data_IF_570361602447
#
_entry.id   IF_570361602447
#
_cell.length_a   1.000
_cell.length_b   1.000
_cell.length_c   1.000
_cell.angle_alpha   90.00
_cell.angle_beta   90.00
_cell.angle_gamma   90.00
#
_symmetry.space_group_name_H-M   'P 1'
#
loop_
_entity.id
_entity.type
_entity.pdbx_description
1 polymer ?
#
# COMPACT_ATOMS: atom_id res chain seq x y z
N UNK A 1 -11.59 6.27 2.62
CA UNK A 1 -10.94 7.60 2.34
C UNK A 1 -11.33 7.11 0.79
N UNK A 2 -11.87 7.78 -0.51
CA UNK A 2 -11.94 7.49 -1.77
C UNK A 2 -11.02 8.20 -1.99
N UNK A 3 -10.79 7.44 -3.41
CA UNK A 3 -9.48 7.36 -4.32
C UNK A 3 -8.93 9.29 -4.42
N UNK A 4 -10.04 10.28 -5.05
CA UNK A 4 -10.01 11.45 -5.17
C UNK A 4 -9.53 11.84 -3.97
N UNK A 5 -9.62 11.74 -2.85
CA UNK A 5 -9.08 12.47 -1.74
C UNK A 5 -7.92 11.82 -1.00
N UNK A 6 -7.47 10.67 -1.53
CA UNK A 6 -6.37 10.40 -1.63
C UNK A 6 -5.25 11.14 -2.23
N UNK A 7 -5.46 11.36 -3.55
CA UNK A 7 -4.26 12.08 -4.66
C UNK A 7 -4.63 13.39 -4.16
N UNK A 8 -5.46 13.97 -3.70
CA UNK A 8 -5.56 15.62 -2.85
C UNK A 8 -4.24 15.28 -1.53
N UNK A 9 -4.91 14.55 -0.65
CA UNK A 9 -3.58 14.61 -0.12
C UNK A 9 -2.32 14.18 -0.07
N UNK A 10 -1.92 13.45 -0.85
CA UNK A 10 -0.37 13.06 -1.03
C UNK A 10 0.13 14.00 -2.27
N UNK A 11 -0.68 15.00 -2.88
CA UNK A 11 -0.19 16.06 -3.45
C UNK A 11 -0.15 17.14 -2.56
N UNK A 12 -0.91 17.44 -2.16
CA UNK A 12 -0.47 18.75 -0.78
C UNK A 12 0.44 18.50 0.44
N UNK A 13 0.77 17.15 0.40
CA UNK A 13 1.71 16.94 1.71
C UNK A 13 2.87 16.64 0.75
N UNK A 14 2.78 16.83 -0.26
CA UNK A 14 4.35 16.89 -1.06
C UNK A 14 5.21 18.04 -1.15
N UNK A 15 6.28 18.18 -0.67
CA UNK A 15 7.13 19.17 -0.57
C UNK A 15 7.04 19.81 -1.81
N UNK A 16 6.73 21.48 -1.24
CA UNK A 16 5.98 22.36 -2.42
C UNK A 16 4.69 22.09 -3.15
N UNK A 17 3.90 21.12 -2.85
CA UNK A 17 2.98 20.95 -3.08
C UNK A 17 2.52 20.70 -4.95
N UNK A 18 1.29 21.08 -5.03
CA UNK A 18 0.79 20.28 -6.48
C UNK A 18 1.94 21.61 -7.72
N UNK A 19 2.45 22.34 -7.27
CA UNK A 19 3.42 23.13 -7.95
C UNK A 19 4.80 22.48 -8.20
N UNK A 20 5.37 22.31 -6.99
CA UNK A 20 6.60 21.27 -7.36
C UNK A 20 6.25 20.06 -7.89
N UNK A 21 5.29 19.20 -7.65
CA UNK A 21 5.02 18.40 -8.30
C UNK A 21 4.65 17.80 -9.30
N UNK A 22 3.71 19.00 -10.04
CA UNK A 22 3.21 19.29 -11.59
C UNK A 22 4.92 19.32 -12.52
N UNK A 23 5.58 19.99 -12.11
CA UNK A 23 7.00 19.91 -12.69
C UNK A 23 7.40 18.47 -13.39
N UNK A 24 7.77 17.91 -12.49
CA UNK A 24 8.04 16.57 -12.60
C UNK A 24 7.33 14.90 -13.61
N UNK A 25 5.74 15.83 -13.46
CA UNK A 25 4.94 14.80 -13.98
C UNK A 25 5.41 15.42 -15.59
N UNK A 26 5.07 14.62 -16.40
CA UNK A 26 5.37 14.35 -17.72
C UNK A 26 4.30 14.02 -18.56
N UNK A 27 3.53 14.94 -19.34
CA UNK A 27 2.57 15.21 -20.33
C UNK A 27 2.55 15.18 -21.57
N UNK A 28 2.04 14.28 -22.52
CA UNK A 28 2.64 14.77 -23.94
C UNK A 28 1.04 15.09 -24.55
N UNK A 29 1.37 16.05 -25.00
CA UNK A 29 0.34 16.63 -25.57
C UNK A 29 -0.09 16.08 -27.34
N UNK A 30 -1.31 16.43 -27.37
CA UNK A 30 -2.28 16.02 -29.14
C UNK A 30 -1.20 15.87 -29.97
N UNK A 31 0.15 16.55 -30.23
CA UNK A 31 0.88 16.42 -31.34
C UNK A 31 1.94 15.66 -30.85
N UNK A 32 1.97 14.88 -29.96
CA UNK A 32 3.14 13.72 -29.30
C UNK A 32 4.44 14.76 -28.36
N UNK A 33 4.39 15.99 -28.16
CA UNK A 33 5.24 16.65 -27.66
C UNK A 33 5.01 16.52 -25.77
N UNK A 34 6.26 16.27 -25.16
CA UNK A 34 6.13 16.06 -23.94
C UNK A 34 6.56 17.40 -23.61
N UNK A 35 5.43 17.34 -21.84
CA UNK A 35 5.89 18.69 -21.50
C UNK A 35 4.92 18.52 -20.12
N UNK A 36 6.30 19.11 -19.31
CA UNK A 36 5.80 18.86 -17.61
C UNK A 36 4.32 19.66 -17.31
N UNK A 37 3.41 19.01 -16.55
CA UNK A 37 2.37 19.26 -16.42
C UNK A 37 2.07 20.57 -15.50
N UNK A 38 1.07 21.62 -15.56
CA UNK A 38 1.41 22.53 -15.06
C UNK A 38 0.73 22.27 -13.84
N UNK A 39 1.06 23.14 -12.48
CA UNK A 39 0.25 23.09 -11.03
C UNK A 39 -1.46 22.93 -11.21
N UNK A 40 -1.52 24.13 -11.79
CA UNK A 40 -3.20 24.52 -11.98
C UNK A 40 -3.51 23.28 -12.64
N UNK A 41 -3.10 22.30 -13.85
CA UNK A 41 -3.43 21.21 -14.07
C UNK A 41 -3.36 19.98 -13.18
N UNK A 42 -2.01 20.27 -12.44
CA UNK A 42 -2.61 18.97 -11.44
C UNK A 42 -4.04 19.14 -10.47
N UNK A 43 -3.78 20.72 -9.63
CA UNK A 43 -4.80 21.01 -8.76
C UNK A 43 -6.33 20.19 -9.66
N UNK A 44 -6.62 20.63 -10.54
CA UNK A 44 -8.20 20.49 -10.91
C UNK A 44 -7.94 19.06 -10.97
N UNK A 45 -7.18 18.27 -11.62
CA UNK A 45 -7.57 16.57 -11.22
C UNK A 45 -7.67 16.34 -10.20
N UNK A 46 -6.95 16.57 -9.26
CA UNK A 46 -7.00 16.23 -7.77
C UNK A 46 -7.74 16.94 -6.68
N UNK A 47 -8.88 18.04 -7.46
CA UNK A 47 -9.82 18.43 -6.47
C UNK A 47 -10.98 17.65 -7.04
N UNK A 48 -11.63 17.31 -5.18
CA UNK A 48 -12.52 16.16 -4.66
C UNK A 48 -13.85 17.03 -5.56
N UNK A 49 -13.96 18.13 -5.82
CA UNK A 49 -15.37 18.79 -5.86
C UNK A 49 -14.85 18.94 -7.89
N UNK A 50 -13.86 18.38 -8.13
CA UNK A 50 -14.09 18.30 -9.98
C UNK A 50 -14.35 17.02 -10.44
N UNK A 51 -15.63 16.98 -11.41
CA UNK A 51 -16.37 16.13 -12.38
C UNK A 51 -15.86 15.93 -13.49
N UNK A 52 -14.71 16.57 -14.05
CA UNK A 52 -14.76 16.95 -15.66
C UNK A 52 -13.22 16.16 -15.88
N UNK A 53 -12.24 16.81 -14.95
CA UNK A 53 -10.91 16.16 -15.04
C UNK A 53 -10.30 15.84 -13.41
N UNK A 54 -10.02 14.60 -14.17
CA UNK A 54 -9.16 13.66 -13.32
C UNK A 54 -8.15 12.85 -13.58
N UNK A 55 -7.34 12.35 -12.51
CA UNK A 55 -6.31 11.53 -12.85
C UNK A 55 -6.46 10.24 -13.96
N UNK A 56 -5.31 10.22 -14.51
CA UNK A 56 -5.27 9.18 -15.41
C UNK A 56 -4.85 7.83 -14.28
N UNK A 57 -4.82 6.70 -14.54
CA UNK A 57 -4.22 5.92 -13.75
C UNK A 57 -2.85 5.79 -14.39
N UNK A 58 -2.38 6.48 -15.17
CA UNK A 58 -0.59 6.16 -15.31
C UNK A 58 0.00 7.65 -14.58
N UNK A 59 -0.63 8.92 -14.52
CA UNK A 59 -0.60 9.76 -13.61
C UNK A 59 -0.79 9.63 -12.05
N UNK A 60 -1.52 8.67 -11.56
CA UNK A 60 -1.46 8.23 -10.58
C UNK A 60 -0.23 7.25 -9.98
N UNK A 61 -0.01 6.43 -10.76
CA UNK A 61 1.16 4.98 -10.60
C UNK A 61 2.40 6.90 -10.70
N UNK A 62 2.61 7.21 -11.61
CA UNK A 62 3.65 8.37 -10.98
C UNK A 62 3.77 9.40 -10.09
N UNK A 63 2.73 9.58 -9.55
CA UNK A 63 2.55 10.48 -8.59
C UNK A 63 2.86 9.48 -7.39
N UNK A 64 2.95 8.67 -7.68
CA UNK A 64 3.00 7.54 -6.68
C UNK A 64 4.72 6.79 -6.26
N UNK A 65 4.78 7.07 -7.56
CA UNK A 65 6.54 6.96 -7.33
C UNK A 65 7.22 7.98 -7.24
N UNK A 66 6.98 9.04 -7.90
CA UNK A 66 7.62 10.59 -6.91
C UNK A 66 7.56 11.07 -5.87
N UNK A 67 6.55 10.14 -5.38
CA UNK A 67 6.33 11.10 -3.70
C UNK A 67 6.66 9.69 -2.60
N UNK A 68 6.53 8.29 -2.57
CA UNK A 68 6.78 7.44 -2.15
C UNK A 68 4.97 6.90 -1.33
N UNK A 69 4.17 7.74 -1.83
CA UNK A 69 3.35 7.84 -0.93
C UNK A 69 1.97 6.73 -1.42
N UNK A 70 1.52 5.89 -1.40
CA UNK A 70 0.80 4.84 -1.63
C UNK A 70 -0.79 4.81 -1.05
N UNK A 71 -0.88 6.07 -0.97
CA UNK A 71 -2.59 6.17 -0.28
C UNK A 71 -3.71 6.03 -1.42
N UNK A 72 -3.13 6.66 -2.99
CA UNK A 72 -4.20 6.24 -3.94
C UNK A 72 -4.00 4.86 -4.14
N UNK A 73 -3.54 3.95 -4.07
CA UNK A 73 -3.35 2.67 -4.59
C UNK A 73 -4.26 1.94 -3.09
N UNK A 74 -3.91 2.39 -1.89
CA UNK A 74 -4.59 1.52 -0.67
C UNK A 74 -6.35 2.01 -0.67
N UNK A 75 -6.26 2.97 -1.50
CA UNK A 75 -7.55 3.95 -1.47
C UNK A 75 -8.58 2.91 -2.74
N UNK A 76 -7.92 2.88 -3.88
CA UNK A 76 -8.40 2.00 -4.84
C UNK A 76 -8.77 0.91 -4.45
N UNK A 77 -7.68 0.24 -3.85
CA UNK A 77 -7.64 -1.58 -3.68
C UNK A 77 -8.93 -1.53 -2.33
N UNK A 78 -9.19 -0.54 -1.53
CA UNK A 78 -10.14 -0.71 -0.55
C UNK A 78 -11.63 -0.41 -1.14
N UNK A 79 -11.67 0.46 -2.20
CA UNK A 79 -12.81 0.25 -3.19
C UNK A 79 -13.29 -0.99 -3.53
N UNK A 80 -12.32 -1.48 -3.96
CA UNK A 80 -12.78 -2.86 -4.76
C UNK A 80 -12.72 -4.31 -3.94
N UNK A 81 -12.24 -3.84 -2.57
CA UNK A 81 -12.25 -5.16 -1.20
C UNK A 81 -10.98 -5.79 -1.13
N UNK A 82 -10.09 -4.81 -1.52
CA UNK A 82 -8.76 -5.63 -1.59
C UNK A 82 -8.01 -5.16 -0.44
N UNK A 83 -7.17 -5.52 0.10
CA UNK A 83 -6.30 -5.46 1.00
C UNK A 83 -4.37 -5.73 0.23
N UNK A 84 -3.68 -4.45 0.75
CA UNK A 84 -2.51 -4.73 0.14
C UNK A 84 -1.31 -5.03 1.21
N UNK A 85 -0.08 -5.58 0.46
CA UNK A 85 0.70 -5.65 1.38
C UNK A 85 2.03 -5.23 0.59
N UNK A 86 2.72 -4.77 1.08
CA UNK A 86 4.35 -4.63 0.73
C UNK A 86 4.60 -5.90 0.69
N UNK A 87 5.83 -6.09 -0.77
CA UNK A 87 6.43 -7.20 -1.02
C UNK A 87 7.90 -6.83 -0.69
N UNK A 88 8.13 -6.11 0.03
CA UNK A 88 9.60 -5.91 0.62
C UNK A 88 9.75 -6.39 1.49
N UNK A 89 10.49 -7.94 1.97
CA UNK A 89 11.11 -8.29 2.94
C UNK A 89 12.02 -7.63 4.05
N UNK A 90 11.48 -7.52 5.40
CA UNK A 90 12.38 -6.59 6.26
C UNK A 90 13.67 -7.28 5.81
N UNK A 91 14.87 -6.23 5.85
CA UNK A 91 16.22 -5.70 5.75
C UNK A 91 16.47 -6.98 6.53
N UNK A 92 16.09 -7.56 8.00
CA UNK A 92 16.65 -8.72 8.80
C UNK A 92 15.83 -9.99 8.78
N UNK A 93 15.40 -10.10 7.55
CA UNK A 93 14.35 -11.24 7.57
C UNK A 93 15.45 -12.21 8.00
N UNK A 94 16.15 -12.93 8.44
CA UNK A 94 16.94 -14.12 8.92
C UNK A 94 17.38 -15.33 7.95
N UNK A 95 17.39 -16.43 8.25
CA UNK A 95 16.85 -17.69 7.67
C UNK A 95 15.78 -18.16 7.37
N UNK A 96 15.80 -19.00 6.41
CA UNK A 96 14.61 -19.51 5.87
C UNK A 96 14.01 -20.13 7.17
N UNK A 97 14.37 -21.14 7.96
CA UNK A 97 13.99 -21.68 9.36
C UNK A 97 13.45 -20.38 10.61
N UNK A 98 14.12 -19.33 10.31
CA UNK A 98 13.36 -18.28 11.44
C UNK A 98 12.52 -17.59 10.96
N UNK A 99 12.54 -17.41 9.49
CA UNK A 99 11.00 -16.97 8.82
C UNK A 99 10.39 -18.01 8.99
N UNK A 100 10.43 -19.24 9.17
CA UNK A 100 9.05 -20.35 9.58
C UNK A 100 8.50 -20.09 10.42
N UNK A 101 9.79 -20.43 11.39
CA UNK A 101 9.43 -20.18 12.91
C UNK A 101 8.55 -18.37 13.60
N UNK A 102 8.60 -17.90 13.04
CA UNK A 102 8.11 -16.40 12.52
C UNK A 102 6.74 -16.63 12.51
N UNK A 103 6.75 -17.09 11.00
CA UNK A 103 5.36 -17.34 10.59
C UNK A 103 4.33 -17.72 11.25
N UNK A 104 4.95 -18.82 12.22
CA UNK A 104 4.14 -19.82 13.36
C UNK A 104 4.00 -18.78 14.29
N UNK A 105 4.73 -18.76 14.83
CA UNK A 105 4.68 -17.25 16.31
C UNK A 105 3.48 -15.68 15.70
N UNK A 106 3.62 -15.78 14.81
CA UNK A 106 2.13 -14.74 14.34
C UNK A 106 0.57 -15.21 13.67
N UNK A 107 0.99 -16.80 13.55
CA UNK A 107 -0.22 -17.56 13.60
C UNK A 107 -0.70 -18.11 14.57
N UNK A 108 -0.01 -18.17 15.64
CA UNK A 108 -0.69 -18.73 17.89
C UNK A 108 -0.73 -17.38 18.42
N UNK A 109 -0.07 -16.29 18.05
CA UNK A 109 -0.69 -14.89 18.50
C UNK A 109 -2.07 -14.45 17.96
N UNK A 110 -2.42 -14.79 16.40
CA UNK A 110 -3.39 -14.46 16.05
C UNK A 110 -4.75 -15.55 16.66
N UNK A 111 -4.45 -16.43 16.77
CA UNK A 111 -5.45 -17.45 17.34
C UNK A 111 -5.10 -17.33 19.09
N UNK A 112 -4.32 -17.05 19.78
CA UNK A 112 -4.77 -16.86 21.07
C UNK A 112 -5.72 -15.20 20.77
N UNK A 113 -5.43 -14.53 20.26
CA UNK A 113 -6.52 -13.36 20.61
C UNK A 113 -7.72 -13.89 20.06
N UNK A 114 -7.75 -14.70 18.91
CA UNK A 114 -9.05 -14.65 18.25
C UNK A 114 -10.18 -15.54 19.45
N UNK A 115 -9.41 -16.62 20.32
CA UNK A 115 -9.77 -17.50 21.46
C UNK A 115 -10.37 -15.91 22.32
N UNK A 116 -9.34 -15.34 22.71
CA UNK A 116 -9.99 -14.48 24.04
C UNK A 116 -10.97 -13.66 23.57
N UNK A 117 -11.74 -12.65 22.26
CA UNK A 117 -12.29 -12.33 21.84
C UNK A 117 -13.55 -13.16 21.43
N UNK A 118 -13.68 -14.29 21.48
CA UNK A 118 -14.70 -15.60 21.80
C UNK A 118 -15.17 -16.18 22.85
N UNK A 119 -14.54 -15.47 24.06
CA UNK A 119 -14.87 -16.43 25.25
C UNK A 119 -16.31 -15.91 25.71
N UNK A 120 -16.46 -14.88 25.47
CA UNK A 120 -17.94 -14.22 26.01
C UNK A 120 -18.98 -13.73 24.41
N UNK A 121 -18.56 -14.31 24.00
CA UNK A 121 -19.76 -14.61 22.44
C UNK A 121 -19.67 -12.96 21.84
N UNK A 122 -18.94 -11.80 22.15
CA UNK A 122 -19.44 -10.53 22.25
C UNK A 122 -18.01 -10.32 21.37
N UNK A 123 -18.06 -9.63 20.47
CA UNK A 123 -16.60 -9.15 20.10
C UNK A 123 -16.99 -7.39 19.63
N UNK A 124 -15.85 -6.75 20.50
CA UNK A 124 -15.91 -5.29 20.49
C UNK A 124 -15.71 -4.32 19.63
N UNK A 125 -15.52 -3.37 19.33
CA UNK A 125 -14.44 -2.54 18.33
C UNK A 125 -13.38 -2.54 18.67
N UNK A 126 -12.39 -2.77 19.85
CA UNK A 126 -11.09 -2.62 20.39
C UNK A 126 -10.69 -4.26 19.84
N UNK A 127 -11.39 -5.34 20.54
CA UNK A 127 -11.37 -6.45 20.02
C UNK A 127 -11.14 -6.57 18.76
N UNK A 128 -12.02 -6.38 17.77
CA UNK A 128 -11.69 -6.33 16.48
C UNK A 128 -11.10 -5.52 15.79
N UNK A 129 -10.31 -4.72 16.09
CA UNK A 129 -8.93 -3.85 15.94
C UNK A 129 -7.90 -4.19 16.49
N UNK A 130 -7.89 -5.15 17.22
CA UNK A 130 -6.43 -5.97 17.80
C UNK A 130 -6.44 -7.27 16.99
N UNK A 131 -7.46 -7.36 16.69
CA UNK A 131 -7.58 -8.92 15.98
C UNK A 131 -7.19 -8.71 14.45
N UNK A 132 -7.72 -7.63 13.80
CA UNK A 132 -6.95 -7.34 12.44
C UNK A 132 -5.78 -6.33 12.42
N UNK A 133 -5.31 -6.21 13.42
CA UNK A 133 -3.92 -6.18 13.73
C UNK A 133 -2.87 -7.41 13.41
N UNK A 134 -3.31 -8.26 14.39
CA UNK A 134 -2.79 -9.71 14.42
C UNK A 134 -3.02 -10.26 13.00
N UNK A 135 -4.27 -10.02 12.46
CA UNK A 135 -4.00 -10.65 11.05
C UNK A 135 -3.27 -10.24 10.02
N UNK A 136 -3.01 -9.27 10.15
CA UNK A 136 -2.47 -7.99 9.30
C UNK A 136 -1.15 -8.66 9.14
N UNK A 137 -0.58 -8.94 10.95
CA UNK A 137 0.95 -9.88 10.72
C UNK A 137 0.76 -10.74 10.41
N UNK A 138 -0.14 -11.80 10.61
CA UNK A 138 0.14 -13.21 9.51
C UNK A 138 0.17 -13.21 8.17
N UNK A 139 -0.10 -12.50 7.65
CA UNK A 139 -0.67 -11.89 6.10
C UNK A 139 1.10 -11.53 5.52
N UNK A 140 1.39 -10.64 6.40
CA UNK A 140 3.01 -9.92 6.17
C UNK A 140 3.95 -10.90 6.27
N UNK A 141 3.76 -12.23 7.40
CA UNK A 141 4.60 -13.02 7.68
C UNK A 141 4.81 -14.12 6.66
N UNK A 142 3.44 -13.94 5.81
CA UNK A 142 3.24 -15.24 4.81
C UNK A 142 3.90 -14.91 3.49
N UNK A 143 3.68 -13.33 3.36
CA UNK A 143 4.44 -13.15 1.90
C UNK A 143 5.97 -12.70 2.32
N UNK A 144 6.45 -12.17 3.54
CA UNK A 144 8.14 -12.95 3.97
C UNK A 144 8.32 -13.76 3.40
N UNK A 145 7.53 -15.24 4.01
CA UNK A 145 7.72 -16.28 3.77
C UNK A 145 8.11 -16.76 1.95
N UNK A 146 6.97 -16.70 1.37
CA UNK A 146 6.65 -16.86 -0.01
C UNK A 146 7.84 -16.30 -0.86
N UNK A 147 8.53 -14.94 -0.21
CA UNK A 147 9.23 -14.14 -1.14
C UNK A 147 10.34 -15.15 -0.63
N UNK A 148 11.00 -15.74 0.50
CA UNK A 148 12.13 -16.50 0.60
C UNK A 148 11.97 -17.62 -0.13
N UNK A 149 10.75 -18.13 -0.16
CA UNK A 149 10.72 -19.41 -0.90
C UNK A 149 11.16 -19.10 -2.40
N UNK A 150 10.56 -18.10 -2.82
CA UNK A 150 11.03 -18.01 -3.71
C UNK A 150 12.43 -17.41 -4.59
N UNK A 151 13.02 -16.59 -3.55
CA UNK A 151 14.27 -16.56 -3.73
C UNK A 151 15.40 -18.10 -3.94
N UNK A 152 14.94 -18.56 -2.62
CA UNK A 152 15.43 -20.20 -2.57
C UNK A 152 15.32 -20.61 -3.85
N UNK A 153 14.29 -21.05 -4.68
CA UNK A 153 13.89 -21.48 -5.93
C UNK A 153 15.07 -21.89 -6.68
N UNK A 154 15.96 -21.37 -6.79
CA UNK A 154 17.12 -21.19 -7.74
C UNK A 154 18.78 -21.89 -6.92
N UNK A 155 18.77 -22.00 -5.36
CA UNK A 155 19.45 -22.55 -4.97
C UNK A 155 19.98 -24.15 -4.40
N UNK A 156 20.51 -24.83 -5.18
CA UNK A 156 20.38 -26.32 -4.43
C UNK A 156 20.96 -26.29 -3.00
N UNK A 157 21.56 -25.45 -2.23
CA UNK A 157 22.36 -26.04 -1.12
C UNK A 157 21.31 -24.65 0.12
N UNK A 158 20.00 -24.96 0.60
CA UNK A 158 20.01 -24.56 1.82
C UNK A 158 18.87 -25.48 2.39
N UNK A 159 19.93 -26.43 2.96
CA UNK A 159 19.28 -27.08 4.02
C UNK A 159 20.80 -27.44 4.79
#
# INVERSE_FOLDING_TARGET
MNITDAAHKTVKDYPGGAEALATRLITVNDKGEEKPMSGAVLRNKINPNNTTHRLTLAEANEIMGLTGDHRILVALAAEHGYGLHGLEPPADAGCLTSTILATSASKGHFAEILHKCLQDGLITDNEFSELQSAATAVQSSLIVLMTRLRESKGQKDVL
#
